data_IF_833403262592
#
_entry.id   IF_833403262592
#
_cell.length_a   1.000
_cell.length_b   1.000
_cell.length_c   1.000
_cell.angle_alpha   90.00
_cell.angle_beta   90.00
_cell.angle_gamma   90.00
#
_symmetry.space_group_name_H-M   'P 1'
#
loop_
_entity.id
_entity.type
_entity.pdbx_description
1 polymer ?
#
# COMPACT_ATOMS: atom_id res chain seq x y z
N UNK A 1 -11.63 -4.59 23.92
CA UNK A 1 -11.87 -3.00 23.71
C UNK A 1 -10.75 -1.71 23.82
N UNK A 2 -11.37 -1.72 22.62
CA UNK A 2 -10.43 -0.15 22.37
C UNK A 2 -10.42 0.80 23.38
N UNK A 3 -10.12 1.32 24.52
CA UNK A 3 -10.44 2.87 25.09
C UNK A 3 -9.85 4.08 24.51
N UNK A 4 -10.57 4.31 23.34
CA UNK A 4 -10.42 5.79 23.14
C UNK A 4 -10.78 6.65 23.77
N UNK A 5 -10.03 7.77 24.04
CA UNK A 5 -10.52 9.22 24.99
C UNK A 5 -11.36 9.76 24.14
N UNK A 6 -11.93 9.16 22.88
CA UNK A 6 -13.04 9.83 21.81
C UNK A 6 -13.88 8.94 22.10
N UNK A 7 -15.20 9.24 22.37
CA UNK A 7 -16.63 8.38 21.34
C UNK A 7 -16.35 8.45 20.01
N UNK A 8 -16.40 7.43 19.22
CA UNK A 8 -16.87 7.19 17.68
C UNK A 8 -18.17 7.51 17.02
N UNK A 9 -18.57 8.35 16.99
CA UNK A 9 -19.87 8.12 15.74
C UNK A 9 -19.51 7.00 14.48
N UNK A 10 -20.70 6.17 14.70
CA UNK A 10 -20.75 5.39 13.49
C UNK A 10 -20.83 5.83 12.33
N UNK A 11 -20.41 5.62 11.20
CA UNK A 11 -20.67 6.05 9.47
C UNK A 11 -21.91 6.49 9.75
N UNK A 12 -22.64 6.66 8.90
CA UNK A 12 -24.36 6.31 8.24
C UNK A 12 -24.32 5.50 7.26
N UNK A 13 -25.17 4.39 7.26
CA UNK A 13 -25.16 3.26 6.52
C UNK A 13 -25.93 3.40 5.65
N UNK A 14 -26.75 4.43 5.45
CA UNK A 14 -27.91 5.20 4.79
C UNK A 14 -27.47 6.79 4.65
N UNK A 15 -27.06 7.15 3.16
CA UNK A 15 -27.34 8.87 3.58
C UNK A 15 -28.48 9.49 2.92
N UNK A 16 -29.46 10.08 3.70
CA UNK A 16 -30.86 10.59 3.57
C UNK A 16 -30.79 11.74 2.24
N UNK A 17 -30.90 11.89 1.36
CA UNK A 17 -31.08 12.73 -0.08
C UNK A 17 -32.60 13.52 -0.53
N UNK A 18 -32.99 14.60 0.49
CA UNK A 18 -34.64 15.20 0.18
C UNK A 18 -34.93 15.25 -1.38
N UNK A 19 -35.93 15.12 -2.25
CA UNK A 19 -36.34 15.33 -3.52
C UNK A 19 -35.72 16.34 -3.93
N UNK A 20 -35.65 17.60 -2.75
CA UNK A 20 -35.38 18.82 -3.45
C UNK A 20 -33.64 19.22 -3.43
N UNK A 21 -32.70 17.65 -2.81
CA UNK A 21 -31.58 17.91 -2.93
C UNK A 21 -30.64 18.41 -3.89
N UNK A 22 -31.08 17.95 -5.16
CA UNK A 22 -30.38 18.70 -6.36
C UNK A 22 -31.15 20.03 -6.97
N UNK A 23 -31.49 20.51 -5.84
CA UNK A 23 -32.46 22.13 -5.88
C UNK A 23 -31.40 23.02 -5.34
N UNK A 24 -30.41 22.62 -4.90
CA UNK A 24 -30.05 23.25 -3.47
C UNK A 24 -28.77 24.10 -4.40
N UNK A 25 -28.68 25.48 -4.45
CA UNK A 25 -27.74 25.67 -5.11
C UNK A 25 -27.38 27.11 -4.38
N UNK A 26 -26.14 27.62 -3.65
CA UNK A 26 -25.68 28.75 -3.42
C UNK A 26 -25.85 29.68 -3.89
N UNK A 27 -25.67 29.70 -5.23
CA UNK A 27 -25.61 30.87 -6.22
C UNK A 27 -27.06 31.31 -6.90
N UNK A 28 -28.05 30.72 -6.47
CA UNK A 28 -29.25 30.68 -7.04
C UNK A 28 -30.11 30.64 -6.01
N UNK A 29 -30.70 32.23 -5.34
CA UNK A 29 -31.86 31.98 -4.16
C UNK A 29 -33.00 31.79 -4.52
N UNK A 30 -33.76 30.56 -4.15
CA UNK A 30 -34.80 30.39 -4.28
C UNK A 30 -36.09 31.46 -4.60
N UNK A 31 -37.03 31.20 -5.41
CA UNK A 31 -38.22 32.58 -5.90
C UNK A 31 -38.75 32.82 -4.89
N UNK A 32 -39.46 32.20 -3.43
CA UNK A 32 -39.91 32.06 -2.47
C UNK A 32 -39.11 32.06 -1.19
N UNK A 33 -37.63 31.88 -0.93
CA UNK A 33 -36.77 32.13 -0.27
C UNK A 33 -36.61 33.27 0.65
N UNK A 34 -37.11 32.99 1.97
CA UNK A 34 -37.32 34.02 3.18
C UNK A 34 -35.83 33.85 2.90
N UNK A 35 -35.02 35.01 3.75
CA UNK A 35 -33.81 35.48 3.98
C UNK A 35 -33.94 36.63 5.45
N UNK A 36 -32.93 35.89 6.55
CA UNK A 36 -33.38 36.58 7.65
C UNK A 36 -31.70 36.82 8.38
N UNK A 37 -31.66 37.67 9.50
CA UNK A 37 -30.13 38.00 10.46
C UNK A 37 -31.17 36.80 12.12
N UNK A 38 -30.40 35.89 12.48
CA UNK A 38 -30.57 35.86 14.16
C UNK A 38 -29.05 35.82 14.63
N UNK A 39 -29.77 37.20 15.59
CA UNK A 39 -28.75 37.17 16.37
C UNK A 39 -28.85 36.47 17.53
N UNK A 40 -27.14 35.99 18.41
CA UNK A 40 -27.45 34.85 19.47
C UNK A 40 -26.16 35.30 20.21
N UNK A 41 -26.58 35.26 21.44
CA UNK A 41 -25.34 35.00 22.74
C UNK A 41 -25.19 34.20 23.20
N UNK A 42 -23.31 33.98 23.09
CA UNK A 42 -22.89 32.49 23.35
C UNK A 42 -22.18 33.11 24.42
N UNK A 43 -22.36 32.10 25.57
CA UNK A 43 -21.92 32.02 27.02
C UNK A 43 -20.71 30.85 26.92
N UNK A 44 -19.70 31.05 27.19
CA UNK A 44 -18.41 29.93 27.65
C UNK A 44 -18.82 29.58 28.82
N UNK A 45 -19.17 27.91 29.50
CA UNK A 45 -19.69 27.60 30.89
C UNK A 45 -18.29 26.86 30.95
N UNK A 46 -17.08 26.83 30.25
CA UNK A 46 -15.67 26.39 30.78
C UNK A 46 -14.89 27.16 29.67
N UNK A 47 -13.30 27.01 30.10
CA UNK A 47 -12.16 27.59 29.31
C UNK A 47 -12.07 27.11 28.22
N UNK A 48 -12.42 28.26 27.32
CA UNK A 48 -12.26 27.73 25.48
C UNK A 48 -11.11 28.34 25.24
N UNK A 49 -10.39 27.46 24.11
CA UNK A 49 -9.48 28.03 23.56
C UNK A 49 -9.53 27.77 22.29
N UNK A 50 -9.13 29.08 21.37
CA UNK A 50 -9.92 29.41 19.84
C UNK A 50 -8.22 29.97 19.31
N UNK A 51 -7.36 29.17 18.16
CA UNK A 51 -6.00 29.30 18.11
C UNK A 51 -6.70 29.99 16.94
N UNK A 52 -5.29 31.39 16.91
CA UNK A 52 -5.37 32.15 15.39
C UNK A 52 -4.73 31.97 14.55
N UNK A 53 -5.22 31.90 13.49
CA UNK A 53 -4.34 31.28 11.89
C UNK A 53 -2.98 30.85 11.93
N UNK A 54 -2.44 29.94 10.86
CA UNK A 54 -1.31 29.66 10.97
C UNK A 54 -0.48 30.92 9.86
N UNK A 55 -1.34 31.29 8.69
CA UNK A 55 -0.94 31.98 7.85
C UNK A 55 0.30 33.24 8.22
N UNK A 56 -0.67 33.68 9.25
CA UNK A 56 0.15 34.86 10.21
C UNK A 56 1.77 34.49 11.01
N UNK A 57 2.20 33.49 10.72
CA UNK A 57 3.35 32.93 11.27
C UNK A 57 4.83 33.18 10.80
N UNK A 58 5.30 33.73 11.30
CA UNK A 58 7.12 33.78 10.69
C UNK A 58 7.52 32.76 11.25
N UNK A 59 9.11 32.19 10.89
CA UNK A 59 9.34 30.83 11.69
C UNK A 59 9.90 30.89 13.05
N UNK A 60 9.60 32.01 13.79
CA UNK A 60 10.00 31.95 15.43
C UNK A 60 8.82 31.05 15.49
N UNK A 61 7.78 31.60 16.04
CA UNK A 61 6.43 31.04 15.79
C UNK A 61 5.82 29.80 15.98
N UNK A 62 6.36 29.28 15.75
CA UNK A 62 6.14 27.59 15.47
C UNK A 62 5.80 26.65 17.05
N UNK A 63 6.26 27.36 18.08
CA UNK A 63 6.39 27.09 19.25
C UNK A 63 5.06 26.99 20.42
N UNK A 64 4.40 28.04 19.98
CA UNK A 64 3.37 28.57 21.22
C UNK A 64 1.90 28.79 19.66
N UNK A 65 0.66 28.15 20.27
CA UNK A 65 -0.47 28.72 19.76
C UNK A 65 -0.89 29.87 20.40
N UNK A 66 -1.11 31.13 19.88
CA UNK A 66 -1.75 32.07 20.71
C UNK A 66 -3.64 32.15 20.43
N UNK A 67 -3.92 32.76 21.29
CA UNK A 67 -5.64 33.30 21.10
C UNK A 67 -5.99 33.98 19.84
N UNK A 68 -6.93 33.85 19.28
CA UNK A 68 -7.49 34.34 18.16
C UNK A 68 -7.71 36.07 18.50
N UNK A 69 -7.40 37.04 18.13
CA UNK A 69 -7.69 38.68 18.70
C UNK A 69 -7.09 39.55 17.46
N UNK A 70 -7.88 40.29 17.30
CA UNK A 70 -7.69 41.24 16.28
C UNK A 70 -7.64 42.76 17.76
N UNK A 71 -7.03 43.54 17.50
CA UNK A 71 -6.09 44.50 18.54
C UNK A 71 -7.15 44.58 19.77
N UNK A 72 -6.43 43.24 20.05
CA UNK A 72 -6.34 43.44 21.75
C UNK A 72 -7.76 42.13 21.99
N UNK A 73 -8.89 41.84 21.67
CA UNK A 73 -10.13 41.70 21.55
C UNK A 73 -9.89 40.48 21.46
N UNK A 74 -10.31 39.35 21.97
CA UNK A 74 -10.22 38.09 21.65
C UNK A 74 -11.84 37.24 20.61
N UNK A 75 -11.88 37.18 19.94
CA UNK A 75 -13.07 36.79 19.27
C UNK A 75 -13.10 35.01 18.93
N UNK A 76 -14.08 34.42 18.52
CA UNK A 76 -14.31 33.33 17.77
C UNK A 76 -14.45 33.95 16.29
N UNK A 77 -13.81 33.01 15.64
CA UNK A 77 -13.79 33.14 13.91
C UNK A 77 -15.40 32.18 14.08
N UNK A 78 -15.95 33.04 12.40
CA UNK A 78 -17.49 32.67 12.28
C UNK A 78 -16.81 31.25 11.75
N UNK A 79 -15.51 31.14 11.09
CA UNK A 79 -15.37 29.46 10.41
C UNK A 79 -15.38 28.38 11.05
N UNK A 80 -15.11 29.17 12.69
CA UNK A 80 -14.85 27.88 13.62
C UNK A 80 -16.15 27.51 14.21
N UNK A 81 -17.37 28.51 14.25
CA UNK A 81 -18.72 27.83 14.63
C UNK A 81 -19.61 27.45 13.42
N UNK A 82 -19.47 27.94 12.71
CA UNK A 82 -19.96 27.40 11.59
C UNK A 82 -18.88 25.70 11.48
N UNK A 83 -17.73 25.36 11.47
CA UNK A 83 -17.12 24.36 11.96
C UNK A 83 -17.75 23.35 12.85
N UNK A 84 -17.88 23.49 13.71
CA UNK A 84 -18.74 23.50 15.11
C UNK A 84 -20.44 23.00 14.36
N UNK A 85 -20.88 23.80 14.08
CA UNK A 85 -22.43 23.40 13.71
C UNK A 85 -22.13 22.19 12.51
N UNK A 86 -21.54 22.33 11.55
CA UNK A 86 -21.27 21.35 10.78
C UNK A 86 -21.28 19.88 11.36
N UNK A 87 -19.79 20.25 11.94
CA UNK A 87 -19.73 18.81 12.73
C UNK A 87 -20.87 18.13 13.53
N UNK A 88 -21.65 18.70 14.01
CA UNK A 88 -22.67 18.49 14.88
C UNK A 88 -23.61 17.98 13.74
N UNK A 89 -24.13 18.97 12.92
CA UNK A 89 -25.07 18.76 12.43
C UNK A 89 -24.94 17.56 11.37
N UNK A 90 -23.56 17.47 10.83
CA UNK A 90 -23.24 15.95 9.70
C UNK A 90 -23.96 15.14 10.58
N UNK A 91 -23.41 14.85 11.71
CA UNK A 91 -23.68 13.54 12.07
C UNK A 91 -25.28 13.05 12.88
N UNK A 92 -25.90 13.82 13.35
CA UNK A 92 -27.30 14.05 13.92
C UNK A 92 -28.21 13.51 12.81
N UNK A 93 -27.97 14.62 11.40
CA UNK A 93 -28.78 14.31 10.64
C UNK A 93 -28.34 13.24 9.34
N UNK A 94 -27.65 12.26 9.86
CA UNK A 94 -27.09 11.46 8.93
C UNK A 94 -27.05 11.86 7.55
N UNK A 95 -25.77 13.06 7.53
CA UNK A 95 -25.90 13.21 6.21
C UNK A 95 -24.28 12.55 6.04
N UNK A 96 -24.28 12.71 4.38
CA UNK A 96 -22.69 12.23 4.09
C UNK A 96 -21.43 12.89 4.96
N UNK A 97 -21.02 12.50 5.53
CA UNK A 97 -19.94 12.95 6.21
C UNK A 97 -18.66 12.60 4.90
N UNK A 98 -18.10 14.22 4.82
CA UNK A 98 -16.85 13.84 3.14
C UNK A 98 -15.55 13.94 4.09
N UNK A 99 -15.35 14.12 5.09
CA UNK A 99 -13.45 14.28 5.22
C UNK A 99 -13.71 12.37 5.89
N UNK A 100 -14.16 11.61 5.11
CA UNK A 100 -14.10 10.20 6.01
C UNK A 100 -13.22 9.44 4.63
N UNK A 101 -12.55 8.69 4.87
CA UNK A 101 -11.82 8.25 3.82
C UNK A 101 -11.67 6.18 3.85
N UNK A 102 -12.47 5.63 3.07
CA UNK A 102 -12.76 4.34 3.47
C UNK A 102 -11.66 3.24 2.93
N UNK A 103 -10.67 3.99 3.39
CA UNK A 103 -9.66 3.67 2.73
C UNK A 103 -9.08 2.13 3.31
N UNK A 104 -8.81 1.01 3.37
CA UNK A 104 -8.25 -0.10 4.12
C UNK A 104 -6.24 0.24 4.05
N UNK A 105 -6.47 0.62 5.09
CA UNK A 105 -4.44 0.81 5.28
C UNK A 105 -4.01 -0.47 5.34
N UNK A 106 -2.89 -1.08 4.19
CA UNK A 106 -2.15 -2.09 4.78
C UNK A 106 -1.33 -2.12 5.65
N UNK A 107 -1.45 -3.31 6.30
CA UNK A 107 -0.50 -4.11 7.27
C UNK A 107 0.61 -4.38 6.44
N UNK A 108 1.84 -4.15 7.17
CA UNK A 108 2.92 -4.55 7.07
C UNK A 108 4.15 -5.02 8.36
N UNK A 109 3.95 -5.44 9.76
CA UNK A 109 4.44 -5.76 10.72
C UNK A 109 5.54 -6.96 10.74
N UNK A 110 6.88 -6.36 11.32
CA UNK A 110 7.52 -7.42 11.60
C UNK A 110 7.68 -7.63 13.09
N UNK A 111 7.06 -6.86 13.76
CA UNK A 111 6.88 -6.38 15.60
C UNK A 111 6.85 -7.65 16.52
N UNK A 112 7.53 -8.21 17.05
CA UNK A 112 7.22 -9.09 18.32
C UNK A 112 5.71 -8.85 19.24
N UNK A 113 4.92 -8.16 18.84
CA UNK A 113 3.73 -7.64 19.59
C UNK A 113 2.36 -8.52 18.48
N UNK A 114 2.97 -8.39 16.73
CA UNK A 114 1.99 -8.33 15.93
C UNK A 114 1.72 -9.79 15.29
N UNK A 115 1.30 -10.61 15.96
CA UNK A 115 1.35 -11.85 15.62
C UNK A 115 0.06 -12.77 14.13
N UNK A 116 -0.82 -11.58 13.69
CA UNK A 116 -1.37 -11.49 12.88
C UNK A 116 -0.60 -11.47 11.59
N UNK A 117 -0.03 -10.60 11.18
CA UNK A 117 0.47 -10.32 9.95
C UNK A 117 1.75 -11.33 9.82
N UNK A 118 2.88 -12.12 11.04
CA UNK A 118 3.67 -13.25 10.90
C UNK A 118 2.88 -14.34 10.69
N UNK A 119 1.73 -14.84 11.19
CA UNK A 119 0.65 -15.72 10.98
C UNK A 119 -0.30 -15.97 9.91
N UNK A 120 -0.45 -15.21 9.03
CA UNK A 120 -0.72 -14.91 7.83
C UNK A 120 0.39 -15.48 6.59
N UNK A 121 1.72 -14.92 6.90
CA UNK A 121 2.88 -14.88 6.02
C UNK A 121 3.16 -16.51 6.29
N UNK A 122 2.99 -16.97 7.18
CA UNK A 122 3.39 -18.35 7.56
C UNK A 122 2.20 -19.64 6.61
N UNK A 123 1.15 -19.52 5.96
CA UNK A 123 0.64 -19.83 5.31
C UNK A 123 1.09 -20.13 4.32
N UNK A 124 0.50 -20.67 3.30
CA UNK A 124 0.77 -21.11 1.85
C UNK A 124 0.48 -19.91 0.86
N UNK A 125 2.07 -19.45 0.45
CA UNK A 125 1.82 -18.09 -0.53
C UNK A 125 2.04 -18.80 -1.92
N UNK A 126 0.93 -18.38 -2.63
CA UNK A 126 1.17 -18.88 -4.16
C UNK A 126 1.89 -17.64 -5.07
N UNK A 127 2.25 -17.55 -6.33
CA UNK A 127 2.34 -16.93 -7.14
C UNK A 127 1.98 -16.78 -8.29
N UNK A 128 2.15 -15.67 -9.62
CA UNK A 128 1.34 -15.66 -10.66
C UNK A 128 1.56 -14.67 -11.10
N UNK A 129 0.60 -14.23 -12.37
CA UNK A 129 1.17 -13.25 -13.60
C UNK A 129 -0.59 -12.59 -13.05
N UNK A 130 -0.15 -11.14 -12.82
CA UNK A 130 -1.12 -10.34 -12.62
C UNK A 130 -0.91 -9.89 -14.25
N UNK A 131 -2.85 -9.45 -14.97
CA UNK A 131 -2.88 -8.73 -16.42
C UNK A 131 -4.42 -8.67 -15.91
N UNK A 132 -3.95 -7.72 -17.47
CA UNK A 132 -5.54 -6.91 -17.29
C UNK A 132 -5.99 -7.71 -18.60
N UNK A 133 -7.68 -8.26 -18.69
CA UNK A 133 -8.48 -8.55 -19.81
C UNK A 133 -9.79 -7.57 -19.93
N UNK A 134 -9.49 -6.78 -20.80
CA UNK A 134 -10.65 -5.77 -21.14
C UNK A 134 -11.00 -4.70 -19.41
N UNK A 135 -11.68 -4.52 -18.67
CA UNK A 135 -11.53 -3.91 -17.36
C UNK A 135 -11.21 -4.91 -16.33
N UNK A 136 -11.36 -5.60 -16.55
CA UNK A 136 -11.03 -6.61 -15.30
C UNK A 136 -9.65 -6.95 -15.42
N UNK A 137 -9.13 -7.73 -13.94
CA UNK A 137 -7.95 -7.84 -13.73
C UNK A 137 -8.04 -9.25 -13.05
N UNK A 138 -6.76 -10.12 -13.44
CA UNK A 138 -6.93 -11.36 -13.62
C UNK A 138 -5.22 -12.24 -13.03
N UNK A 139 -5.32 -12.97 -11.58
CA UNK A 139 -3.85 -13.24 -12.06
C UNK A 139 -4.13 -15.22 -12.48
N UNK A 140 -3.09 -15.14 -13.26
CA UNK A 140 -2.50 -16.41 -13.63
C UNK A 140 -1.85 -17.08 -12.83
N UNK A 141 -2.30 -18.26 -12.27
CA UNK A 141 -1.68 -18.87 -10.97
C UNK A 141 -0.65 -19.68 -11.41
N UNK A 142 0.52 -19.83 -10.98
CA UNK A 142 1.49 -20.41 -10.86
C UNK A 142 1.85 -21.59 -9.83
N UNK A 143 1.23 -21.66 -8.83
CA UNK A 143 1.48 -21.94 -7.96
C UNK A 143 2.62 -22.09 -6.90
N UNK A 144 2.91 -22.81 -6.12
CA UNK A 144 3.93 -22.43 -5.55
C UNK A 144 5.58 -22.34 -6.04
N UNK A 145 6.14 -20.89 -5.29
CA UNK A 145 7.01 -20.48 -6.09
C UNK A 145 8.52 -20.98 -5.75
N UNK A 146 8.91 -21.73 -6.72
CA UNK A 146 10.44 -21.98 -6.59
C UNK A 146 11.70 -21.02 -5.97
N UNK A 147 12.81 -21.58 -5.62
CA UNK A 147 13.51 -20.62 -4.87
C UNK A 147 15.28 -20.82 -5.99
N UNK A 148 15.84 -19.51 -6.78
CA UNK A 148 16.82 -19.81 -7.15
C UNK A 148 17.56 -18.97 -6.50
N UNK A 149 19.26 -19.20 -6.34
CA UNK A 149 20.11 -18.79 -5.93
C UNK A 149 20.56 -17.54 -6.43
N UNK A 150 20.97 -16.54 -6.13
CA UNK A 150 21.64 -15.33 -6.14
C UNK A 150 22.85 -15.46 -6.85
N UNK A 151 23.61 -16.79 -6.63
CA UNK A 151 24.72 -17.43 -7.32
C UNK A 151 24.56 -17.97 -8.42
N UNK A 152 23.38 -18.37 -8.23
CA UNK A 152 23.15 -19.89 -9.75
C UNK A 152 22.00 -18.54 -10.96
N UNK A 153 21.58 -17.40 -10.95
CA UNK A 153 21.86 -16.52 -11.40
C UNK A 153 23.09 -15.90 -12.33
N UNK A 154 24.06 -15.84 -11.67
CA UNK A 154 25.18 -15.16 -11.50
C UNK A 154 25.83 -16.18 -12.54
N UNK A 155 25.37 -17.67 -12.76
CA UNK A 155 26.23 -18.86 -13.35
C UNK A 155 25.37 -18.85 -14.88
N UNK A 156 24.07 -18.67 -14.33
CA UNK A 156 22.71 -18.53 -15.50
C UNK A 156 22.89 -17.75 -17.10
N UNK A 157 23.35 -16.20 -16.39
CA UNK A 157 23.99 -14.81 -17.61
C UNK A 157 25.18 -14.91 -17.41
N UNK A 158 26.48 -15.26 -16.77
CA UNK A 158 27.31 -14.95 -16.60
C UNK A 158 28.11 -13.24 -15.99
N UNK A 159 27.18 -13.13 -14.96
CA UNK A 159 26.91 -11.98 -14.50
C UNK A 159 27.97 -12.05 -12.68
N UNK A 160 27.86 -10.69 -12.47
CA UNK A 160 28.08 -10.63 -10.65
C UNK A 160 26.82 -9.98 -9.77
N UNK A 161 25.25 -10.13 -10.38
CA UNK A 161 24.60 -9.67 -9.85
C UNK A 161 24.46 -10.01 -8.78
N UNK A 162 24.55 -11.38 -8.18
CA UNK A 162 24.68 -11.64 -6.80
C UNK A 162 26.00 -10.95 -5.40
N UNK A 163 27.08 -10.19 -6.51
CA UNK A 163 28.31 -9.42 -5.36
C UNK A 163 27.56 -7.95 -5.09
N UNK A 164 26.36 -7.56 -6.32
CA UNK A 164 25.76 -6.21 -5.59
C UNK A 164 25.00 -6.10 -4.48
N UNK A 165 25.05 -6.94 -3.91
CA UNK A 165 23.93 -7.46 -2.64
C UNK A 165 24.51 -7.82 -1.58
N UNK A 166 25.76 -7.95 -1.41
CA UNK A 166 26.78 -8.20 -0.39
C UNK A 166 27.18 -7.18 -0.13
N UNK A 167 27.96 -7.30 1.50
CA UNK A 167 28.15 -6.24 2.49
C UNK A 167 29.60 -5.74 1.82
N UNK A 168 29.69 -4.46 2.00
CA UNK A 168 30.93 -3.90 1.54
C UNK A 168 30.35 -2.87 -0.48
N UNK A 169 29.53 -3.84 -1.33
CA UNK A 169 28.85 -3.47 -2.24
C UNK A 169 27.19 -2.63 -2.16
N UNK A 170 26.22 -3.19 -1.37
CA UNK A 170 25.35 -2.87 -1.06
C UNK A 170 25.06 -1.79 -0.19
N UNK A 171 24.25 -0.19 -0.66
CA UNK A 171 24.49 0.63 0.88
C UNK A 171 22.79 0.16 1.07
N UNK A 172 22.82 -0.38 2.48
CA UNK A 172 21.57 -0.05 3.01
C UNK A 172 20.56 1.52 2.88
N UNK A 173 21.18 2.39 2.82
CA UNK A 173 20.55 3.67 2.93
C UNK A 173 20.00 4.28 1.65
N UNK A 174 20.54 4.00 0.55
CA UNK A 174 20.05 3.86 -0.54
C UNK A 174 18.79 3.28 -1.09
N UNK A 175 17.80 4.03 -0.71
CA UNK A 175 15.99 3.52 -1.09
C UNK A 175 16.01 2.11 -2.55
N UNK A 176 16.74 3.38 -3.37
CA UNK A 176 16.86 2.68 -5.18
C UNK A 176 17.48 1.35 -4.96
N UNK A 177 18.15 1.25 -4.40
CA UNK A 177 18.83 -0.16 -4.87
C UNK A 177 18.38 -1.51 -3.79
N UNK A 178 17.35 -1.03 -3.19
CA UNK A 178 16.43 -1.86 -2.31
C UNK A 178 15.10 -2.56 -3.48
N UNK A 179 15.44 -1.94 -4.45
CA UNK A 179 13.63 -2.02 -5.06
C UNK A 179 14.07 -3.38 -6.17
N UNK A 180 12.88 -4.15 -6.47
CA UNK A 180 13.00 -5.08 -7.51
C UNK A 180 13.12 -4.23 -9.09
N UNK A 181 13.18 -2.87 -8.87
CA UNK A 181 13.04 -2.43 -10.65
C UNK A 181 14.70 -2.27 -10.46
N UNK A 182 15.17 -2.07 -9.18
CA UNK A 182 16.88 -2.03 -9.65
C UNK A 182 17.40 -3.22 -9.87
N UNK A 183 17.28 -4.44 -9.42
CA UNK A 183 17.03 -5.89 -9.61
C UNK A 183 17.11 -6.03 -11.12
N UNK A 184 15.87 -6.05 -11.61
CA UNK A 184 15.46 -6.44 -13.35
C UNK A 184 16.38 -5.33 -14.03
N UNK A 185 16.81 -4.08 -13.26
CA UNK A 185 18.02 -3.26 -14.61
C UNK A 185 19.34 -4.13 -14.08
N UNK A 186 19.69 -4.62 -13.67
CA UNK A 186 21.06 -5.39 -14.16
C UNK A 186 20.69 -7.16 -14.74
N UNK A 187 19.58 -7.38 -15.02
CA UNK A 187 19.10 -8.34 -15.77
C UNK A 187 18.48 -7.84 -17.09
N UNK A 188 18.64 -6.71 -17.71
CA UNK A 188 18.32 -6.13 -18.74
C UNK A 188 18.48 -6.78 -20.37
N UNK A 189 18.34 -7.40 -20.69
CA UNK A 189 18.38 -8.17 -22.14
C UNK A 189 18.56 -9.43 -21.72
N UNK A 190 18.57 -9.97 -20.65
CA UNK A 190 18.46 -11.17 -20.27
C UNK A 190 17.23 -12.07 -20.26
N UNK A 191 17.00 -13.46 -21.07
CA UNK A 191 15.79 -14.15 -21.01
C UNK A 191 15.81 -14.72 -19.69
N UNK A 192 14.64 -14.05 -19.08
CA UNK A 192 14.23 -14.51 -17.97
C UNK A 192 14.16 -16.46 -17.78
N UNK A 193 13.07 -16.59 -18.97
CA UNK A 193 12.20 -18.35 -19.07
C UNK A 193 13.41 -19.05 -19.25
N UNK A 194 13.68 -20.04 -18.06
CA UNK A 194 14.94 -21.14 -18.33
C UNK A 194 13.70 -22.49 -17.60
N UNK A 195 14.74 -23.55 -17.58
CA UNK A 195 14.30 -24.82 -17.30
C UNK A 195 14.94 -25.23 -15.71
N UNK A 196 14.46 -25.98 -14.94
CA UNK A 196 14.68 -25.76 -13.86
C UNK A 196 14.66 -27.34 -13.37
N UNK A 197 15.18 -27.63 -12.44
CA UNK A 197 15.28 -28.88 -11.73
C UNK A 197 15.76 -28.70 -9.92
N UNK A 198 14.70 -29.68 -9.62
CA UNK A 198 14.64 -29.70 -7.98
C UNK A 198 16.19 -29.65 -7.31
N UNK A 199 16.54 -29.29 -6.85
CA UNK A 199 17.97 -29.72 -6.48
C UNK A 199 17.88 -29.80 -4.40
N UNK A 200 16.94 -28.90 -3.78
CA UNK A 200 17.18 -29.60 -2.28
C UNK A 200 16.16 -28.65 -1.82
N UNK A 201 15.68 -29.02 -0.52
CA UNK A 201 14.44 -28.41 0.48
C UNK A 201 15.79 -27.64 1.54
N UNK A 202 15.04 -26.55 1.69
CA UNK A 202 16.27 -25.81 3.05
C UNK A 202 14.82 -25.11 3.84
N UNK A 203 14.86 -25.27 4.88
CA UNK A 203 13.05 -24.91 6.01
C UNK A 203 12.23 -25.17 4.86
N UNK A 204 11.42 -24.51 4.80
CA UNK A 204 10.06 -24.27 4.12
C UNK A 204 10.36 -24.08 2.64
N UNK A 205 11.61 -24.07 2.03
CA UNK A 205 11.96 -23.44 0.56
C UNK A 205 12.44 -24.88 -0.11
N UNK A 206 11.78 -25.06 -1.56
CA UNK A 206 12.33 -25.65 -2.21
C UNK A 206 13.21 -25.20 -3.14
N UNK A 207 14.70 -25.28 -3.52
CA UNK A 207 15.60 -24.64 -4.20
C UNK A 207 15.74 -25.51 -5.28
N UNK A 208 15.61 -24.30 -6.47
CA UNK A 208 15.85 -25.40 -8.01
C UNK A 208 17.56 -25.06 -8.24
N UNK A 209 17.99 -25.07 -9.78
CA UNK A 209 19.20 -24.87 -9.90
C UNK A 209 18.66 -24.57 -11.78
N UNK A 210 19.43 -24.29 -12.54
CA UNK A 210 19.30 -24.09 -14.07
C UNK A 210 19.61 -26.23 -14.48
N UNK A 211 18.65 -26.23 -15.67
CA UNK A 211 19.08 -27.63 -15.77
C UNK A 211 17.99 -27.77 -17.09
N UNK A 212 18.40 -27.79 -18.76
CA UNK A 212 17.62 -27.93 -19.56
C UNK A 212 16.74 -28.94 -20.00
N UNK A 213 16.88 -29.95 -18.65
CA UNK A 213 15.75 -31.10 -18.59
C UNK A 213 14.40 -30.93 -17.80
N UNK A 214 15.04 -29.82 -16.74
CA UNK A 214 13.66 -29.50 -15.87
C UNK A 214 12.41 -29.12 -16.68
N UNK A 215 11.93 -28.09 -15.83
CA UNK A 215 10.54 -27.47 -16.14
C UNK A 215 10.83 -26.05 -16.55
N UNK A 216 9.89 -25.79 -16.94
CA UNK A 216 10.22 -24.48 -17.69
C UNK A 216 9.54 -23.66 -16.73
N UNK A 217 10.09 -22.19 -16.55
CA UNK A 217 9.99 -21.01 -15.62
C UNK A 217 10.42 -20.16 -15.68
N UNK A 218 9.70 -19.16 -14.76
CA UNK A 218 10.21 -17.23 -15.39
C UNK A 218 11.22 -17.03 -14.04
N UNK A 219 12.30 -16.69 -14.06
CA UNK A 219 13.07 -15.76 -12.60
C UNK A 219 11.98 -14.39 -12.54
N UNK A 220 11.99 -14.74 -11.13
CA UNK A 220 11.06 -13.73 -10.75
C UNK A 220 12.24 -12.86 -9.26
N UNK A 221 12.86 -11.49 -9.75
CA UNK A 221 13.28 -10.81 -9.01
C UNK A 221 12.19 -9.79 -7.75
N UNK A 222 12.72 -9.60 -6.46
CA UNK A 222 12.36 -8.79 -5.67
C UNK A 222 13.01 -8.13 -4.89
N UNK A 223 12.87 -7.10 -4.20
CA UNK A 223 13.35 -6.27 -3.41
C UNK A 223 14.36 -6.68 -2.52
N UNK A 224 15.55 -5.98 -2.00
CA UNK A 224 16.35 -6.26 -1.20
C UNK A 224 16.36 -5.26 0.12
N UNK A 225 15.67 -5.58 1.37
CA UNK A 225 15.96 -5.04 2.64
C UNK A 225 17.47 -4.76 3.20
N UNK A 226 18.45 -5.41 2.98
CA UNK A 226 19.54 -5.31 3.58
C UNK A 226 20.28 -5.74 2.74
N UNK A 227 21.85 -5.43 3.07
CA UNK A 227 22.95 -6.48 2.27
C UNK A 227 23.37 -7.42 2.80
N UNK A 228 23.55 -8.68 1.78
CA UNK A 228 23.82 -10.25 2.41
C UNK A 228 24.93 -10.20 3.10
N UNK A 229 24.95 -10.59 4.30
CA UNK A 229 26.50 -11.14 5.20
C UNK A 229 26.72 -12.49 5.25
N UNK A 230 27.66 -12.71 4.38
CA UNK A 230 27.74 -14.23 4.78
C UNK A 230 28.26 -14.78 6.09
N UNK A 231 28.38 -16.22 6.20
CA UNK A 231 28.87 -16.41 7.68
C UNK A 231 30.10 -16.11 7.45
N UNK A 232 30.99 -15.57 8.62
CA UNK A 232 32.19 -15.48 9.30
C UNK A 232 32.22 -15.80 11.03
N UNK A 233 33.21 -16.40 11.18
CA UNK A 233 33.85 -16.37 12.87
C UNK A 233 32.32 -16.71 13.34
N UNK A 234 32.23 -18.13 13.25
CA UNK A 234 30.77 -18.58 13.93
C UNK A 234 29.18 -17.92 13.81
N UNK A 235 29.33 -16.32 13.24
CA UNK A 235 28.04 -15.82 13.10
C UNK A 235 27.21 -16.56 11.42
N UNK A 236 26.16 -16.92 11.68
CA UNK A 236 25.23 -17.28 11.01
C UNK A 236 25.25 -16.14 9.89
N UNK A 237 24.80 -16.26 8.62
CA UNK A 237 24.51 -15.56 7.08
C UNK A 237 23.18 -15.12 7.49
N UNK A 238 23.16 -13.47 7.22
CA UNK A 238 22.11 -12.95 7.25
C UNK A 238 21.60 -12.31 5.74
N UNK A 239 19.97 -11.62 5.61
CA UNK A 239 20.14 -11.49 4.45
C UNK A 239 19.81 -12.33 3.03
N UNK A 240 18.63 -11.48 2.28
CA UNK A 240 18.58 -12.78 1.34
C UNK A 240 19.48 -12.65 0.39
N UNK A 241 19.39 -14.16 0.13
CA UNK A 241 19.98 -14.51 -1.02
C UNK A 241 19.62 -15.88 -2.27
N UNK A 242 18.04 -15.47 -1.89
CA UNK A 242 17.19 -16.69 -3.02
C UNK A 242 16.09 -15.31 -3.81
N UNK A 243 16.17 -16.02 -4.98
CA UNK A 243 14.93 -15.26 -5.97
C UNK A 243 13.98 -16.65 -6.13
N UNK A 244 12.83 -16.03 -6.79
CA UNK A 244 11.60 -16.59 -7.50
C UNK A 244 11.91 -16.98 -8.37
N UNK A 245 11.47 -18.79 -9.19
CA UNK A 245 10.93 -18.88 -10.12
C UNK A 245 9.26 -19.01 -10.12
N UNK A 246 8.50 -19.06 -11.12
CA UNK A 246 7.49 -18.81 -11.18
C UNK A 246 7.00 -19.77 -12.08
N UNK A 247 6.82 -21.06 -12.29
CA UNK A 247 7.00 -22.47 -12.73
C UNK A 247 5.76 -22.01 -13.80
N UNK A 248 6.04 -22.34 -15.25
CA UNK A 248 5.27 -22.46 -16.27
C UNK A 248 3.80 -23.58 -15.70
N UNK A 249 2.77 -23.13 -15.35
CA UNK A 249 1.36 -23.87 -15.02
C UNK A 249 0.45 -23.67 -16.08
N UNK A 250 -0.56 -24.47 -16.87
CA UNK A 250 -1.39 -24.48 -17.34
C UNK A 250 -2.73 -24.25 -16.12
N UNK A 251 -3.61 -23.30 -15.84
CA UNK A 251 -4.42 -22.96 -15.26
C UNK A 251 -4.78 -23.01 -13.83
N UNK A 252 -5.16 -21.78 -13.54
CA UNK A 252 -6.18 -21.36 -13.26
C UNK A 252 -6.13 -19.51 -13.20
N UNK A 253 -7.38 -19.34 -13.81
CA UNK A 253 -7.38 -17.59 -13.88
C UNK A 253 -7.93 -17.08 -12.31
N UNK A 254 -7.98 -16.63 -12.00
CA UNK A 254 -8.05 -15.97 -10.52
C UNK A 254 -8.74 -14.38 -10.79
N UNK A 255 -10.13 -14.13 -11.13
CA UNK A 255 -10.62 -12.71 -10.69
C UNK A 255 -10.29 -11.95 -9.77
N UNK A 256 -9.51 -10.78 -10.13
CA UNK A 256 -9.57 -9.90 -8.88
C UNK A 256 -10.62 -8.79 -8.86
N UNK A 257 -11.12 -9.00 -7.68
CA UNK A 257 -12.40 -8.17 -7.53
C UNK A 257 -11.63 -6.71 -7.37
N UNK A 258 -12.93 -5.60 -7.94
CA UNK A 258 -12.56 -4.27 -8.18
C UNK A 258 -11.80 -3.25 -7.20
N UNK A 259 -12.50 -3.91 -5.88
CA UNK A 259 -12.26 -3.50 -4.50
C UNK A 259 -10.84 -3.87 -4.31
N UNK A 260 -10.31 -5.15 -4.49
CA UNK A 260 -9.16 -5.65 -4.01
C UNK A 260 -8.15 -5.21 -5.20
N UNK A 261 -8.54 -4.41 -6.12
CA UNK A 261 -7.42 -3.93 -6.88
C UNK A 261 -7.36 -2.40 -6.75
N UNK A 262 -8.75 -2.03 -6.12
CA UNK A 262 -8.17 -0.79 -5.44
C UNK A 262 -7.60 -0.58 -4.41
N UNK A 263 -7.65 -1.25 -3.54
CA UNK A 263 -7.11 -1.63 -2.28
C UNK A 263 -5.73 -1.93 -2.41
N UNK A 264 -4.78 -2.92 -3.17
CA UNK A 264 -3.69 -2.82 -4.03
C UNK A 264 -3.06 -1.35 -4.16
N UNK A 265 -4.22 -0.62 -4.86
CA UNK A 265 -3.53 0.75 -5.98
C UNK A 265 -3.25 1.41 -4.58
N UNK A 266 -4.15 1.37 -3.38
CA UNK A 266 -3.92 2.73 -1.90
C UNK A 266 -2.73 2.13 -1.85
N UNK A 267 -2.54 0.93 -1.24
CA UNK A 267 -1.34 0.19 -0.93
C UNK A 267 -0.22 0.78 -1.71
N UNK A 268 0.01 0.64 -2.64
CA UNK A 268 1.16 1.17 -3.31
C UNK A 268 1.41 2.75 -3.79
N UNK A 269 0.45 3.63 -3.27
CA UNK A 269 0.15 4.49 -3.69
C UNK A 269 0.06 5.15 -4.83
N UNK A 270 -0.68 4.48 -5.70
CA UNK A 270 -0.96 4.51 -6.90
C UNK A 270 -0.69 5.90 -7.43
N UNK A 271 -0.32 6.69 -8.86
CA UNK A 271 0.07 7.83 -9.45
C UNK A 271 0.09 8.72 -8.29
N UNK A 272 0.43 8.79 -7.02
CA UNK A 272 0.52 9.88 -5.86
C UNK A 272 1.95 10.16 -5.97
N UNK A 273 1.74 11.95 -6.33
CA UNK A 273 2.83 12.31 -6.44
C UNK A 273 3.79 13.12 -5.19
N UNK A 274 2.76 13.34 -4.06
CA UNK A 274 3.14 13.64 -2.86
C UNK A 274 3.66 12.98 -2.07
N UNK A 275 4.44 12.99 -0.40
CA UNK A 275 4.69 12.07 -0.06
C UNK A 275 3.50 11.46 0.84
N UNK A 276 2.94 10.04 1.27
CA UNK A 276 4.25 9.41 0.92
C UNK A 276 3.64 9.01 -1.00
N UNK A 277 4.98 9.00 -1.65
CA UNK A 277 5.20 8.88 -3.07
C UNK A 277 4.87 7.21 -3.47
N UNK A 278 4.48 7.42 -4.97
CA UNK A 278 3.50 6.07 -6.03
C UNK A 278 5.13 5.16 -5.60
N UNK A 279 5.23 3.83 -4.94
CA UNK A 279 5.89 2.76 -4.89
C UNK A 279 6.80 2.85 -5.96
N UNK A 280 8.33 2.83 -6.47
CA UNK A 280 9.08 2.87 -7.28
C UNK A 280 8.67 1.44 -8.12
N UNK A 281 8.89 0.42 -7.17
CA UNK A 281 8.54 -0.89 -7.91
C UNK A 281 7.25 -1.40 -8.65
N UNK A 282 5.64 -0.66 -7.50
CA UNK A 282 4.69 -0.74 -8.51
C UNK A 282 4.62 0.50 -9.83
N UNK A 283 4.94 1.41 -9.64
CA UNK A 283 5.21 2.04 -10.80
C UNK A 283 6.01 1.35 -12.20
N UNK A 284 6.72 1.12 -11.28
CA UNK A 284 7.99 0.22 -12.82
C UNK A 284 6.82 -1.06 -13.48
N UNK A 285 6.02 -1.41 -12.42
CA UNK A 285 4.82 -2.25 -12.91
C UNK A 285 3.65 -2.14 -13.81
N UNK A 286 3.04 -0.71 -13.17
CA UNK A 286 2.24 -0.48 -13.96
C UNK A 286 2.46 0.19 -15.23
N UNK A 287 3.65 0.43 -15.63
CA UNK A 287 3.94 0.68 -16.64
C UNK A 287 3.85 -0.04 -17.80
N UNK A 288 4.26 -1.20 -17.28
CA UNK A 288 4.36 -2.65 -18.38
C UNK A 288 2.82 -2.98 -18.74
N UNK A 289 2.14 -3.56 -17.16
CA UNK A 289 0.60 -3.43 -17.09
C UNK A 289 -0.49 -2.63 -18.26
N UNK A 290 0.22 -1.77 -18.13
CA UNK A 290 -1.01 -1.15 -19.45
C UNK A 290 -0.25 -1.40 -20.47
N UNK A 291 0.77 -1.90 -20.73
CA UNK A 291 1.20 -2.43 -22.20
C UNK A 291 0.51 -3.73 -22.36
N UNK A 292 -0.17 -4.08 -23.89
CA UNK A 292 -0.75 -5.00 -24.15
C UNK A 292 0.38 -6.04 -24.21
N UNK A 293 -0.34 -7.28 -23.44
CA UNK A 293 0.07 -8.61 -23.28
C UNK A 293 1.66 -8.70 -22.52
N UNK A 294 1.35 -7.60 -21.57
CA UNK A 294 2.75 -7.85 -20.20
C UNK A 294 1.78 -8.39 -19.24
N UNK A 295 2.46 -8.75 -18.23
CA UNK A 295 2.20 -9.08 -16.72
C UNK A 295 3.01 -8.96 -15.83
N UNK A 296 2.62 -8.77 -14.50
CA UNK A 296 3.11 -8.24 -13.28
C UNK A 296 3.44 -9.27 -12.47
N UNK A 297 4.28 -9.70 -11.87
CA UNK A 297 5.07 -10.99 -10.92
C UNK A 297 3.97 -10.79 -9.41
N UNK A 298 3.11 -11.42 -9.08
CA UNK A 298 2.57 -11.38 -8.02
C UNK A 298 2.60 -12.18 -6.84
N UNK A 299 2.73 -12.16 -5.41
CA UNK A 299 2.77 -13.39 -4.38
C UNK A 299 1.00 -13.11 -3.79
N UNK A 300 0.33 -13.84 -3.72
CA UNK A 300 -1.12 -14.35 -3.31
C UNK A 300 -1.39 -15.19 -2.15
N UNK A 301 -2.70 -15.45 -1.95
CA UNK A 301 -3.12 -16.38 -0.88
C UNK A 301 -4.69 -16.70 -1.59
N UNK A 302 -4.84 -18.00 -1.25
CA UNK A 302 -6.35 -18.42 -1.45
C UNK A 302 -6.82 -19.10 0.13
N UNK A 303 -8.38 -18.78 -0.04
CA UNK A 303 -8.70 -19.21 1.09
C UNK A 303 -8.94 -20.92 0.78
N UNK A 304 -9.62 -21.53 1.52
CA UNK A 304 -9.83 -23.23 1.78
C UNK A 304 -11.09 -23.58 0.28
N UNK A 305 -11.28 -22.71 -0.08
CA UNK A 305 -12.53 -22.73 -1.04
C UNK A 305 -11.57 -22.24 -2.51
N UNK A 306 -10.43 -21.66 -2.62
CA UNK A 306 -9.53 -21.08 -3.64
C UNK A 306 -10.33 -19.97 -4.34
N UNK A 307 -10.82 -19.04 -3.42
CA UNK A 307 -11.20 -17.39 -3.50
C UNK A 307 -9.89 -16.72 -3.13
N UNK A 308 -9.57 -15.50 -3.74
CA UNK A 308 -8.61 -14.75 -3.84
C UNK A 308 -8.52 -14.03 -2.53
N UNK A 309 -7.61 -13.93 -1.26
CA UNK A 309 -7.52 -13.58 -0.29
C UNK A 309 -7.26 -12.19 -0.37
N UNK A 310 -5.62 -11.76 -0.74
CA UNK A 310 -4.53 -11.06 -0.63
C UNK A 310 -4.02 -11.45 -1.37
N UNK A 311 -2.99 -9.81 -2.26
CA UNK A 311 -2.49 -10.33 -3.03
C UNK A 311 -0.90 -9.29 -3.58
N UNK A 312 0.18 -9.47 -3.64
CA UNK A 312 1.46 -8.11 -3.66
C UNK A 312 2.26 -8.61 -4.37
N UNK A 313 3.07 -7.15 -4.71
CA UNK A 313 4.62 -7.93 -5.33
C UNK A 313 5.81 -8.30 -5.11
N UNK A 314 5.54 -8.90 -3.70
CA UNK A 314 6.57 -9.03 -2.87
C UNK A 314 6.44 -10.43 -2.36
N UNK A 315 7.14 -11.28 -1.77
CA UNK A 315 6.65 -12.83 -1.20
C UNK A 315 6.17 -12.33 -0.05
N UNK A 316 7.09 -11.31 0.89
CA UNK A 316 6.34 -10.90 2.03
C UNK A 316 5.56 -9.10 2.03
N UNK A 317 4.32 -9.47 1.14
CA UNK A 317 3.68 -8.38 0.87
C UNK A 317 2.92 -7.57 1.76
N UNK A 318 2.32 -6.15 1.39
CA UNK A 318 1.44 -5.64 2.67
C UNK A 318 -0.28 -6.44 2.68
N UNK A 319 -0.17 -6.79 3.39
CA UNK A 319 -1.82 -7.38 3.41
C UNK A 319 -2.82 -6.28 3.90
N UNK A 320 -4.28 -6.27 3.31
CA UNK A 320 -5.31 -5.39 2.92
C UNK A 320 -6.19 -5.92 3.83
N UNK A 321 -6.64 -5.43 4.63
CA UNK A 321 -7.81 -6.21 5.70
C UNK A 321 -9.07 -6.31 4.91
#
# INVERSE_FOLDING_TARGET
MIKAPYNFAPLNKEVFYPSWAKDISHDIPFRDGESGELELSITAHSPIFIANSKKDRGEESKKETKFCNVSGKFFIPATSIKGTIRSVLEIISFSKLRDFDDNTYAIRGFTKGEKFYMDQMRKPIRCGWLYKKDNDFFIQDCGIPGRISQKEIDKIYNTEFSKKFRVGSFNNEKKELKTAKYKYSLLKGKDLENKFSYLKKSYSRDIYKQDNNGKDGTIVVTGQSSARKEAKNGKKASGKIYEFIFFEKTGKEILVSQKMMEDFKFAYFDKREKEPKESVDWAYWRAKLEKAGKKVPVFFQLDDKGKLLHFGLAYMYKIIL
#
